data_IF_657124864572
#
_entry.id   IF_657124864572
#
_cell.length_a   1.000
_cell.length_b   1.000
_cell.length_c   1.000
_cell.angle_alpha   90.00
_cell.angle_beta   90.00
_cell.angle_gamma   90.00
#
_symmetry.space_group_name_H-M   'P 1'
#
loop_
_entity.id
_entity.type
_entity.pdbx_description
1 polymer ?
#
# COMPACT_ATOMS: atom_id res chain seq x y z
N UNK A 1 -7.64 -32.39 -4.61
CA UNK A 1 -6.23 -31.98 -5.06
C UNK A 1 -5.67 -30.80 -4.95
N UNK A 2 -7.11 -29.30 -4.99
CA UNK A 2 -6.99 -27.67 -4.88
C UNK A 2 -6.39 -27.43 -3.58
N UNK A 3 -6.59 -28.58 -2.73
CA UNK A 3 -5.43 -28.23 -0.95
C UNK A 3 -3.83 -28.30 -1.38
N UNK A 4 -3.48 -29.06 -2.21
CA UNK A 4 -2.09 -29.09 -2.69
C UNK A 4 -1.56 -28.21 -3.09
N UNK A 5 -2.44 -27.50 -4.58
CA UNK A 5 -1.69 -26.46 -4.82
C UNK A 5 -1.89 -25.35 -3.57
N UNK A 6 -2.59 -25.07 -3.27
CA UNK A 6 -2.73 -23.89 -2.20
C UNK A 6 -1.22 -23.60 -1.37
N UNK A 7 -1.15 -25.26 -0.67
CA UNK A 7 -0.22 -25.55 0.18
C UNK A 7 1.20 -25.09 -0.58
N UNK A 8 1.10 -25.51 -1.61
CA UNK A 8 2.31 -25.35 -2.46
C UNK A 8 2.59 -23.80 -2.50
N UNK A 9 1.70 -23.29 -3.52
CA UNK A 9 2.00 -21.47 -3.62
C UNK A 9 2.10 -20.62 -2.00
N UNK A 10 1.18 -20.87 -0.69
CA UNK A 10 1.94 -20.71 0.50
C UNK A 10 3.57 -21.31 0.93
N UNK A 11 3.51 -22.61 0.38
CA UNK A 11 5.30 -22.24 1.11
C UNK A 11 6.14 -21.79 -0.01
N UNK A 12 5.79 -21.18 -1.06
CA UNK A 12 6.28 -20.27 -2.24
C UNK A 12 6.74 -19.18 -1.63
N UNK A 13 5.59 -18.30 -1.28
CA UNK A 13 5.34 -17.26 -0.57
C UNK A 13 6.26 -17.27 0.58
N UNK A 14 6.27 -17.83 1.58
CA UNK A 14 6.74 -17.92 2.91
C UNK A 14 8.38 -18.00 2.74
N UNK A 15 8.85 -18.93 1.65
CA UNK A 15 9.92 -18.88 1.42
C UNK A 15 10.41 -17.74 0.46
N UNK A 16 9.64 -17.18 -0.19
CA UNK A 16 10.10 -15.95 -0.87
C UNK A 16 10.20 -14.48 0.09
N UNK A 17 9.11 -14.95 0.79
CA UNK A 17 9.56 -13.75 1.79
C UNK A 17 10.37 -13.64 2.96
N UNK A 18 11.02 -14.71 3.27
CA UNK A 18 12.34 -14.60 4.54
C UNK A 18 13.46 -14.36 3.24
N UNK A 19 13.94 -15.48 1.99
CA UNK A 19 14.16 -14.66 1.65
C UNK A 19 14.79 -13.57 1.03
N UNK A 20 13.86 -12.59 1.12
CA UNK A 20 14.07 -10.98 1.01
C UNK A 20 13.83 -10.21 2.04
N UNK A 21 13.49 -11.06 3.47
CA UNK A 21 13.40 -9.60 3.99
C UNK A 21 14.64 -9.38 4.17
N UNK A 22 15.55 -10.58 4.43
CA UNK A 22 17.33 -10.09 4.41
C UNK A 22 18.25 -9.43 4.24
N UNK A 23 17.59 -8.68 2.17
CA UNK A 23 18.12 -8.57 1.15
C UNK A 23 17.81 -7.29 1.29
N UNK A 24 18.99 -6.49 1.61
CA UNK A 24 18.80 -5.01 1.14
C UNK A 24 18.18 -4.30 -0.41
N UNK A 25 17.44 -3.10 0.34
CA UNK A 25 16.52 -2.78 -1.08
C UNK A 25 17.55 -2.28 -2.48
N UNK A 26 18.75 -1.75 -2.47
CA UNK A 26 19.62 -1.53 -3.65
C UNK A 26 19.80 -2.92 -4.01
N UNK A 27 19.84 -4.19 -3.70
CA UNK A 27 20.29 -5.50 -3.74
C UNK A 27 19.25 -5.96 -4.84
N UNK A 28 18.14 -5.89 -4.68
CA UNK A 28 16.73 -6.39 -5.11
C UNK A 28 16.39 -6.09 -6.56
N UNK A 29 16.26 -7.39 -6.98
CA UNK A 29 16.33 -8.00 -8.52
C UNK A 29 15.36 -7.04 -9.09
N UNK A 30 15.32 -7.02 -10.28
CA UNK A 30 14.01 -6.25 -10.86
C UNK A 30 13.07 -7.51 -10.79
N UNK A 31 12.00 -6.95 -11.07
CA UNK A 31 10.64 -8.20 -11.47
C UNK A 31 10.20 -8.06 -12.99
N UNK A 32 10.19 -9.24 -13.28
CA UNK A 32 9.92 -9.10 -14.55
C UNK A 32 8.51 -8.86 -15.10
N UNK A 33 7.85 -8.22 -16.13
CA UNK A 33 6.25 -7.89 -16.19
C UNK A 33 5.84 -9.69 -16.75
N UNK A 34 4.63 -9.40 -15.52
CA UNK A 34 3.95 -10.83 -16.14
C UNK A 34 2.81 -10.84 -16.93
N UNK A 35 2.88 -11.61 -17.89
CA UNK A 35 1.58 -11.28 -18.83
C UNK A 35 0.52 -11.63 -18.35
N UNK A 36 -0.63 -11.03 -18.52
CA UNK A 36 -2.07 -10.56 -17.62
C UNK A 36 -2.89 -11.87 -18.84
N UNK A 37 -2.62 -13.26 -18.35
CA UNK A 37 -3.44 -14.28 -18.81
C UNK A 37 -4.66 -14.55 -17.84
N UNK A 38 -5.41 -15.19 -17.60
CA UNK A 38 -6.74 -15.66 -17.20
C UNK A 38 -5.78 -16.54 -15.94
N UNK A 39 -4.85 -17.54 -15.92
CA UNK A 39 -4.29 -18.26 -15.31
C UNK A 39 -3.46 -17.46 -14.09
N UNK A 40 -2.17 -16.42 -15.01
CA UNK A 40 -1.65 -15.50 -14.21
C UNK A 40 -2.17 -14.23 -13.46
N UNK A 41 -3.27 -14.27 -13.53
CA UNK A 41 -4.55 -13.61 -12.69
C UNK A 41 -4.97 -14.39 -11.67
N UNK A 42 -5.10 -15.35 -11.57
CA UNK A 42 -5.75 -16.40 -10.76
C UNK A 42 -4.55 -16.42 -9.83
N UNK A 43 -3.51 -16.81 -9.79
CA UNK A 43 -2.29 -17.24 -9.14
C UNK A 43 -1.88 -15.88 -8.47
N UNK A 44 -2.28 -14.14 -9.25
CA UNK A 44 -1.95 -13.25 -8.57
C UNK A 44 -3.54 -12.92 -7.29
N UNK A 45 -4.37 -12.97 -7.81
CA UNK A 45 -5.63 -12.91 -6.57
C UNK A 45 -5.44 -14.15 -5.70
N UNK A 46 -4.85 -15.63 -5.92
CA UNK A 46 -4.90 -16.28 -4.83
C UNK A 46 -3.66 -15.65 -3.87
N UNK A 47 -2.47 -15.72 -4.68
CA UNK A 47 -1.45 -14.67 -3.66
C UNK A 47 -2.05 -13.40 -2.43
N UNK A 48 -2.62 -12.56 -3.25
CA UNK A 48 -3.43 -11.37 -2.69
C UNK A 48 -4.36 -11.54 -1.68
N UNK A 49 -5.36 -12.49 -1.70
CA UNK A 49 -5.69 -13.19 -0.59
C UNK A 49 -5.05 -13.70 0.44
N UNK A 50 -3.72 -14.59 0.25
CA UNK A 50 -2.99 -15.05 1.23
C UNK A 50 -1.77 -13.79 1.84
N UNK A 51 -1.81 -13.00 1.37
CA UNK A 51 -1.05 -11.87 1.63
C UNK A 51 -1.49 -10.60 2.77
N UNK A 52 -2.58 -10.83 3.06
CA UNK A 52 -3.72 -10.10 3.84
C UNK A 52 -3.13 -10.42 5.71
N UNK A 53 -3.00 -11.95 5.60
CA UNK A 53 -2.71 -12.07 6.76
C UNK A 53 -1.31 -11.93 7.15
N UNK A 54 -0.53 -11.87 6.29
CA UNK A 54 1.42 -11.56 6.71
C UNK A 54 1.39 -9.91 6.63
N UNK A 55 1.11 -9.14 5.92
CA UNK A 55 0.18 -7.38 5.92
C UNK A 55 -0.13 -7.48 7.39
N UNK A 56 -0.96 -7.76 8.15
CA UNK A 56 -1.66 -7.44 9.27
C UNK A 56 -0.72 -8.14 10.15
N UNK A 57 0.39 -8.99 10.33
CA UNK A 57 0.92 -9.36 11.13
C UNK A 57 2.51 -8.20 11.25
N UNK A 58 2.74 -7.81 9.96
CA UNK A 58 3.78 -7.36 9.98
C UNK A 58 4.10 -5.27 10.83
N UNK A 59 5.53 -5.55 11.03
CA UNK A 59 5.04 -4.52 12.62
C UNK A 59 5.48 -2.65 11.80
N UNK A 60 6.85 -3.23 10.74
CA UNK A 60 7.12 -1.31 9.94
C UNK A 60 7.43 -1.77 8.77
N UNK A 61 7.57 -0.97 7.67
CA UNK A 61 7.52 -0.29 6.44
C UNK A 61 8.27 -1.44 6.03
N UNK A 62 9.59 -1.75 6.76
CA UNK A 62 10.61 -2.32 6.07
C UNK A 62 10.18 -3.76 5.99
N UNK A 63 9.56 -4.17 7.10
CA UNK A 63 8.71 -5.71 6.65
C UNK A 63 8.01 -5.94 5.45
N UNK A 64 6.51 -4.67 5.46
CA UNK A 64 5.69 -4.70 4.91
C UNK A 64 6.03 -4.72 3.62
N UNK A 65 7.39 -4.03 3.32
CA UNK A 65 7.61 -4.07 1.93
C UNK A 65 8.50 -5.17 1.46
N UNK A 66 9.03 -6.33 2.09
CA UNK A 66 9.87 -7.21 2.26
C UNK A 66 8.96 -8.06 2.24
N UNK A 67 8.06 -8.13 2.81
CA UNK A 67 6.29 -8.82 2.68
C UNK A 67 6.03 -8.90 0.72
N UNK A 68 5.50 -7.29 0.64
CA UNK A 68 5.10 -7.24 -0.93
C UNK A 68 6.03 -7.89 -1.90
N UNK A 69 7.15 -7.19 -1.79
CA UNK A 69 8.48 -7.88 -2.89
C UNK A 69 8.56 -9.44 -3.05
N UNK A 70 8.42 -9.86 -1.26
CA UNK A 70 8.60 -11.61 -1.54
C UNK A 70 7.05 -12.71 -1.72
N UNK A 71 6.20 -11.39 -2.32
CA UNK A 71 5.12 -12.05 -2.79
C UNK A 71 4.85 -11.56 -4.14
N UNK A 72 5.56 -10.78 -4.75
CA UNK A 72 5.86 -10.64 -6.23
C UNK A 72 6.80 -11.45 -6.57
N UNK A 73 7.81 -11.97 -6.31
CA UNK A 73 8.71 -12.82 -6.49
C UNK A 73 8.31 -13.80 -6.07
N UNK A 74 7.37 -14.60 -5.14
CA UNK A 74 6.83 -15.80 -5.19
C UNK A 74 5.64 -15.82 -6.61
N UNK A 75 5.15 -14.90 -6.72
CA UNK A 75 3.74 -14.91 -8.50
C UNK A 75 5.23 -15.24 -9.30
N UNK A 76 6.08 -14.67 -9.54
CA UNK A 76 7.49 -14.64 -10.63
C UNK A 76 7.57 -16.23 -10.91
N UNK A 77 7.68 -16.68 -9.26
CA UNK A 77 8.46 -18.45 -9.59
C UNK A 77 7.37 -18.86 -10.09
N UNK A 78 6.12 -19.05 -9.25
CA UNK A 78 4.77 -19.96 -10.02
C UNK A 78 4.43 -19.68 -11.21
N UNK A 79 4.33 -18.75 -11.69
CA UNK A 79 4.24 -18.15 -13.33
C UNK A 79 5.74 -18.95 -14.42
N UNK A 80 6.57 -19.62 -13.74
CA UNK A 80 8.00 -19.61 -14.27
C UNK A 80 8.20 -18.49 -14.97
N UNK A 81 8.33 -17.19 -14.44
CA UNK A 81 8.83 -15.66 -14.74
C UNK A 81 10.13 -15.86 -14.45
N UNK A 82 11.19 -15.81 -15.62
CA UNK A 82 13.06 -15.66 -15.32
C UNK A 82 13.21 -14.39 -14.92
N UNK A 83 13.05 -14.34 -13.77
CA UNK A 83 14.05 -13.40 -12.75
C UNK A 83 15.08 -12.87 -13.40
N UNK A 84 15.70 -11.82 -13.79
CA UNK A 84 16.85 -11.40 -14.34
C UNK A 84 17.90 -11.39 -13.47
N UNK A 85 18.60 -12.18 -13.95
CA UNK A 85 19.89 -12.11 -12.88
C UNK A 85 20.78 -10.54 -12.61
N UNK A 86 21.09 -10.50 -11.66
CA UNK A 86 21.22 -8.71 -11.78
C UNK A 86 21.81 -7.96 -12.82
N UNK A 87 21.82 -6.97 -13.11
CA UNK A 87 22.91 -5.90 -13.36
C UNK A 87 23.01 -5.55 -14.72
N UNK A 88 21.75 -4.89 -15.06
CA UNK A 88 21.79 -3.94 -16.28
C UNK A 88 20.86 -2.87 -16.25
N UNK A 89 20.73 -2.47 -15.87
CA UNK A 89 20.00 -1.05 -15.76
C UNK A 89 20.02 -0.23 -16.95
N UNK A 90 19.11 -0.38 -17.92
CA UNK A 90 18.92 0.66 -18.68
C UNK A 90 17.73 1.70 -17.47
N UNK A 91 18.05 3.13 -17.39
CA UNK A 91 17.80 3.82 -16.43
C UNK A 91 16.56 4.12 -16.74
N UNK A 92 15.04 3.90 -16.85
CA UNK A 92 13.72 4.15 -17.09
C UNK A 92 13.92 5.55 -16.35
N UNK A 93 13.50 6.34 -17.21
CA UNK A 93 13.42 7.76 -16.87
C UNK A 93 12.60 7.90 -15.49
N UNK A 94 13.29 9.33 -15.05
CA UNK A 94 13.06 9.38 -13.43
C UNK A 94 11.41 10.02 -13.13
N UNK A 95 10.91 9.40 -13.94
CA UNK A 95 9.47 9.32 -13.73
C UNK A 95 9.15 8.78 -12.08
N UNK A 96 8.38 9.70 -11.19
CA UNK A 96 7.90 9.23 -10.01
C UNK A 96 6.29 8.02 -10.25
N UNK A 97 6.79 6.68 -10.17
CA UNK A 97 5.56 5.45 -10.51
C UNK A 97 4.36 5.81 -9.95
N UNK A 98 3.33 5.58 -10.75
CA UNK A 98 1.95 5.88 -10.87
C UNK A 98 1.33 5.67 -9.52
N UNK A 99 2.08 4.54 -8.52
CA UNK A 99 1.51 4.17 -7.56
C UNK A 99 2.15 4.93 -6.48
N UNK A 100 3.57 5.83 -6.28
CA UNK A 100 3.61 6.30 -5.64
C UNK A 100 3.47 7.78 -5.20
N UNK A 101 3.29 8.09 -6.77
CA UNK A 101 2.18 9.35 -7.07
C UNK A 101 0.91 9.33 -5.85
N UNK A 102 0.31 8.08 -6.07
CA UNK A 102 -1.04 8.25 -5.44
C UNK A 102 -0.99 8.21 -3.88
N UNK A 103 -0.11 7.23 -3.75
CA UNK A 103 0.19 7.54 -2.10
C UNK A 103 0.49 9.07 -1.42
N UNK A 104 1.69 9.37 -2.21
CA UNK A 104 2.15 11.22 -1.82
C UNK A 104 0.84 11.75 -1.99
N UNK A 105 0.20 11.60 -3.07
CA UNK A 105 -1.18 12.32 -2.90
C UNK A 105 -2.51 12.40 -1.98
N UNK A 106 -2.43 11.11 -1.43
CA UNK A 106 -3.41 10.88 -0.38
C UNK A 106 -3.05 11.11 1.22
N UNK A 107 -1.65 11.22 1.40
CA UNK A 107 -0.86 11.65 2.35
C UNK A 107 -0.92 13.18 1.94
N UNK A 108 -0.41 14.00 1.23
CA UNK A 108 -0.74 15.41 0.98
C UNK A 108 -2.61 15.42 1.81
N UNK A 109 -3.31 15.20 1.14
CA UNK A 109 -5.03 15.18 1.24
C UNK A 109 -5.15 14.52 2.95
N UNK A 110 -4.66 13.71 3.37
CA UNK A 110 -4.24 13.55 4.78
C UNK A 110 -4.01 14.91 5.74
N UNK A 111 -2.90 15.22 5.24
CA UNK A 111 -2.48 16.51 6.32
C UNK A 111 -2.81 17.67 5.92
N UNK A 112 -3.50 17.94 5.13
CA UNK A 112 -3.77 19.07 4.54
C UNK A 112 -4.86 19.47 5.32
N UNK A 113 -6.20 17.53 5.35
CA UNK A 113 -7.53 18.04 6.20
C UNK A 113 -6.89 17.78 7.94
N UNK A 114 -5.70 17.64 8.11
CA UNK A 114 -5.31 17.43 9.77
C UNK A 114 -5.41 18.95 10.00
N UNK A 115 -4.76 19.46 9.22
CA UNK A 115 -4.06 20.97 9.52
C UNK A 115 -5.65 21.41 9.38
N UNK A 116 -6.49 21.64 8.84
CA UNK A 116 -7.64 22.77 9.16
C UNK A 116 -8.45 22.19 10.18
N UNK A 117 -8.54 20.83 10.66
CA UNK A 117 -9.32 20.65 11.93
C UNK A 117 -7.97 21.05 12.64
N UNK A 118 -7.01 20.94 12.87
CA UNK A 118 -6.34 21.94 13.87
C UNK A 118 -6.99 23.36 13.90
N UNK A 119 -7.08 23.95 12.59
CA UNK A 119 -6.95 25.54 12.42
C UNK A 119 -8.60 25.65 12.74
N UNK A 120 -9.78 24.85 12.60
CA UNK A 120 -10.71 24.78 13.12
C UNK A 120 -10.80 24.89 15.03
N UNK A 121 -9.94 23.93 15.95
CA UNK A 121 -10.01 23.80 16.88
C UNK A 121 -9.64 25.41 17.63
N UNK A 122 -8.68 26.01 16.96
CA UNK A 122 -7.84 27.01 17.13
C UNK A 122 -9.10 28.08 17.03
N UNK A 123 -10.12 27.82 17.02
CA UNK A 123 -10.89 29.26 16.67
C UNK A 123 -11.38 29.64 15.35
N UNK A 124 -10.62 29.03 14.21
CA UNK A 124 -10.94 29.39 12.68
C UNK A 124 -12.21 29.05 12.07
N UNK A 125 -12.85 30.42 12.54
CA UNK A 125 -14.40 29.96 11.58
C UNK A 125 -14.26 30.43 10.07
N UNK A 126 -13.70 30.57 9.50
CA UNK A 126 -13.89 30.96 8.27
C UNK A 126 -14.38 30.05 7.36
N UNK A 127 -15.60 30.12 6.56
CA UNK A 127 -16.75 29.14 5.76
C UNK A 127 -16.16 28.20 5.27
N UNK A 128 -14.90 28.22 4.48
CA UNK A 128 -14.45 26.95 4.17
C UNK A 128 -13.54 25.95 4.86
N UNK A 129 -13.06 26.39 6.02
CA UNK A 129 -12.80 25.37 7.18
C UNK A 129 -13.82 24.61 7.77
N UNK A 130 -14.74 25.98 7.98
CA UNK A 130 -16.32 25.15 8.80
C UNK A 130 -17.08 23.75 7.72
N UNK A 131 -16.59 24.36 6.33
CA UNK A 131 -17.36 23.56 5.27
C UNK A 131 -16.99 22.38 5.45
N UNK A 132 -15.38 22.22 5.36
CA UNK A 132 -14.59 21.41 5.82
C UNK A 132 -14.66 20.24 6.30
N UNK A 133 -14.67 20.85 8.01
CA UNK A 133 -15.33 19.74 8.91
C UNK A 133 -16.12 19.66 8.97
N UNK A 134 -17.41 20.02 8.47
CA UNK A 134 -18.74 19.81 8.33
C UNK A 134 -18.57 18.06 7.43
N UNK A 135 -18.05 18.27 6.79
CA UNK A 135 -17.85 17.12 5.22
C UNK A 135 -17.14 16.25 6.06
N UNK A 136 -16.02 16.55 6.44
CA UNK A 136 -15.15 15.49 6.98
C UNK A 136 -15.94 14.73 8.05
N UNK A 137 -16.69 15.03 8.99
CA UNK A 137 -17.54 14.55 10.39
C UNK A 137 -19.09 14.02 9.54
N UNK A 138 -19.74 14.20 8.41
CA UNK A 138 -20.88 13.90 7.63
C UNK A 138 -20.87 12.15 7.79
N UNK A 139 -22.27 12.45 8.60
CA UNK A 139 -22.46 10.63 8.23
C UNK A 139 -21.71 9.80 9.91
N UNK A 140 -21.08 11.07 11.05
CA UNK A 140 -20.21 10.45 11.96
C UNK A 140 -21.12 11.45 13.23
N UNK A 141 -21.65 10.38 14.21
CA UNK A 141 -22.64 11.27 15.35
C UNK A 141 -21.86 12.69 16.06
N UNK A 142 -20.81 12.70 15.04
CA UNK A 142 -20.27 14.09 16.46
C UNK A 142 -20.84 15.26 15.72
N UNK A 143 -21.25 15.95 16.74
CA UNK A 143 -21.88 16.82 16.36
C UNK A 143 -20.66 18.46 16.24
N UNK A 144 -21.15 18.85 15.10
CA UNK A 144 -19.90 20.20 15.12
C UNK A 144 -20.73 21.24 16.50
N UNK A 145 -19.59 21.81 17.39
CA UNK A 145 -20.59 22.19 18.14
C UNK A 145 -20.58 23.71 17.76
N UNK A 146 -22.48 23.71 17.97
CA UNK A 146 -22.76 25.03 17.46
C UNK A 146 -22.70 26.47 17.94
N UNK A 147 -22.07 27.32 17.16
CA UNK A 147 -21.59 28.61 17.49
C UNK A 147 -21.11 29.09 18.82
N UNK A 148 -20.00 28.94 19.43
CA UNK A 148 -19.79 29.71 21.08
C UNK A 148 -20.27 31.14 20.58
N UNK A 149 -21.48 31.21 21.24
CA UNK A 149 -22.43 32.88 21.54
C UNK A 149 -21.78 33.27 22.50
N UNK A 150 -21.27 34.06 21.71
CA UNK A 150 -19.92 35.75 22.07
C UNK A 150 -21.71 36.33 23.15
N UNK A 151 -21.72 35.43 24.56
CA UNK A 151 -22.49 36.31 25.18
C UNK A 151 -21.09 37.24 26.17
N UNK A 152 -21.65 38.54 25.88
CA UNK A 152 -21.11 40.10 26.98
C UNK A 152 -20.73 40.28 27.91
#
# INVERSE_FOLDING_TARGET
MVSHELELMRSILEEAILEKRSMPLNNRPRLPSIPLSKRNQVVVRVLNLMLVTYLEASRDLCETDSVLFGAAVAACRIIDAKLPMSGRATKQSSAIPAWRKRIEDRIAKARALIGRLISFRSGNNRPRVVRTVRMAFAGTNIGCPSRISRRN
#
